data_IF_016986321856
#
_entry.id   IF_016986321856
#
_cell.length_a   1.000
_cell.length_b   1.000
_cell.length_c   1.000
_cell.angle_alpha   90.00
_cell.angle_beta   90.00
_cell.angle_gamma   90.00
#
_symmetry.space_group_name_H-M   'P 1'
#
loop_
_entity.id
_entity.type
_entity.pdbx_description
1 polymer ?
#
# COMPACT_ATOMS: atom_id res chain seq x y z
N UNK A 1 -71.46 65.60 21.78
CA UNK A 1 -70.22 65.36 22.68
C UNK A 1 -69.97 64.10 23.29
N UNK A 2 -68.98 63.87 23.64
CA UNK A 2 -67.87 64.11 22.83
C UNK A 2 -67.20 62.67 23.34
N UNK A 3 -65.94 62.40 23.01
CA UNK A 3 -64.72 62.88 23.64
C UNK A 3 -63.64 60.82 23.57
N UNK A 4 -62.66 61.39 23.29
CA UNK A 4 -61.83 61.11 23.33
C UNK A 4 -61.15 59.56 23.78
N UNK A 5 -60.12 59.00 23.42
CA UNK A 5 -58.94 58.26 24.27
C UNK A 5 -58.08 57.20 23.31
N UNK A 6 -57.51 57.90 22.68
CA UNK A 6 -55.54 57.58 22.97
C UNK A 6 -55.00 57.01 23.30
N UNK A 7 -54.89 56.39 21.87
CA UNK A 7 -53.65 55.29 22.32
C UNK A 7 -52.28 56.18 23.27
N UNK A 8 -51.20 55.13 23.35
CA UNK A 8 -50.16 55.01 22.31
C UNK A 8 -49.69 53.28 22.99
N UNK A 9 -48.97 53.36 21.74
CA UNK A 9 -48.41 52.17 21.19
C UNK A 9 -47.46 51.67 21.63
N UNK A 10 -46.69 50.63 22.02
CA UNK A 10 -45.35 50.74 22.06
C UNK A 10 -44.86 49.76 21.24
N UNK A 11 -44.27 50.20 20.22
CA UNK A 11 -43.30 49.50 19.22
C UNK A 11 -42.07 48.28 20.52
N UNK A 12 -42.31 47.29 20.33
CA UNK A 12 -41.35 46.85 20.87
C UNK A 12 -40.90 45.95 19.70
N UNK A 13 -39.48 46.42 19.52
CA UNK A 13 -38.33 45.76 18.27
C UNK A 13 -38.14 44.44 18.98
N UNK A 14 -38.30 42.96 17.96
CA UNK A 14 -37.82 42.31 18.58
C UNK A 14 -36.24 41.95 17.83
N UNK A 15 -35.50 42.03 19.03
CA UNK A 15 -34.12 42.07 18.89
C UNK A 15 -33.61 40.67 17.90
N UNK A 16 -33.35 40.97 17.11
CA UNK A 16 -32.80 39.96 16.03
C UNK A 16 -31.46 39.58 16.04
N UNK A 17 -31.40 38.77 17.15
CA UNK A 17 -30.07 38.05 17.66
C UNK A 17 -29.84 37.08 16.58
N UNK A 18 -28.64 36.82 16.07
CA UNK A 18 -28.32 35.81 15.21
C UNK A 18 -28.73 34.13 15.44
N UNK A 19 -29.57 34.16 14.17
CA UNK A 19 -30.30 32.84 14.14
C UNK A 19 -28.96 32.07 13.55
N UNK A 20 -27.90 31.60 14.26
CA UNK A 20 -26.66 30.61 14.15
C UNK A 20 -27.63 29.21 13.51
N UNK A 21 -27.81 29.11 12.55
CA UNK A 21 -28.52 27.86 12.14
C UNK A 21 -28.03 26.66 12.38
N UNK A 22 -28.59 26.00 13.58
CA UNK A 22 -28.01 24.97 13.95
C UNK A 22 -28.03 23.62 13.54
N UNK A 23 -28.56 23.66 12.47
CA UNK A 23 -28.17 22.45 11.06
C UNK A 23 -26.66 23.03 10.72
N UNK A 24 -26.62 24.02 10.19
CA UNK A 24 -25.08 24.10 9.44
C UNK A 24 -24.07 24.25 10.44
N UNK A 25 -24.18 24.43 11.76
CA UNK A 25 -23.36 24.38 13.00
C UNK A 25 -22.98 22.80 13.29
N UNK A 26 -24.08 22.08 13.00
CA UNK A 26 -24.18 20.27 13.39
C UNK A 26 -23.49 19.82 12.19
N UNK A 27 -23.74 20.43 11.21
CA UNK A 27 -22.78 19.63 9.60
C UNK A 27 -21.65 20.13 9.50
N UNK A 28 -20.82 21.09 9.98
CA UNK A 28 -19.73 21.80 10.00
C UNK A 28 -18.97 20.91 11.14
N UNK A 29 -19.53 20.41 12.64
CA UNK A 29 -18.53 19.86 13.58
C UNK A 29 -18.29 18.45 12.90
N UNK A 30 -18.85 17.92 11.98
CA UNK A 30 -19.49 16.48 11.89
C UNK A 30 -18.20 16.71 10.90
N UNK A 31 -18.63 17.31 9.68
CA UNK A 31 -17.02 17.23 9.20
C UNK A 31 -16.17 17.66 9.14
N UNK A 32 -15.78 18.67 10.16
CA UNK A 32 -14.25 18.71 10.71
C UNK A 32 -13.78 17.58 11.79
N UNK A 33 -14.49 16.57 12.72
CA UNK A 33 -14.57 15.44 13.60
C UNK A 33 -14.16 14.33 12.32
N UNK A 34 -14.70 13.98 10.74
CA UNK A 34 -14.59 13.13 10.11
C UNK A 34 -13.17 13.51 9.34
N UNK A 35 -12.50 14.95 8.94
CA UNK A 35 -11.61 14.89 8.84
C UNK A 35 -10.25 14.93 9.66
N UNK A 36 -10.57 15.36 11.30
CA UNK A 36 -9.53 14.81 12.22
C UNK A 36 -9.21 13.32 12.16
N UNK A 37 -10.47 12.40 12.03
CA UNK A 37 -10.19 10.67 12.14
C UNK A 37 -9.37 9.79 10.82
N UNK A 38 -10.01 10.92 9.74
CA UNK A 38 -8.88 10.65 8.62
C UNK A 38 -7.33 11.21 8.59
N UNK A 39 -7.09 12.06 9.24
CA UNK A 39 -6.03 12.59 9.69
C UNK A 39 -5.04 11.68 10.76
N UNK A 40 -6.13 11.42 11.59
CA UNK A 40 -5.63 10.49 12.59
C UNK A 40 -5.28 9.17 12.29
N UNK A 41 -6.05 8.73 11.07
CA UNK A 41 -6.03 7.34 10.65
C UNK A 41 -4.98 7.07 9.63
N UNK A 42 -4.78 8.10 8.83
CA UNK A 42 -3.41 8.34 7.36
C UNK A 42 -2.13 8.59 8.69
N UNK A 43 -1.84 9.24 9.73
CA UNK A 43 -0.98 9.41 10.61
C UNK A 43 -0.57 7.72 11.35
N UNK A 44 -1.10 7.38 12.28
CA UNK A 44 -1.48 6.09 12.57
C UNK A 44 -0.71 5.07 11.29
N UNK A 45 -1.48 4.62 10.32
CA UNK A 45 -1.12 4.22 9.19
C UNK A 45 0.74 4.39 8.89
N UNK A 46 0.88 5.59 8.91
CA UNK A 46 2.40 5.58 8.51
C UNK A 46 3.03 5.27 9.64
N UNK A 47 2.18 5.74 11.13
CA UNK A 47 3.13 5.51 12.53
C UNK A 47 3.76 4.26 12.44
N UNK A 48 2.53 2.86 12.15
CA UNK A 48 2.39 1.42 11.95
C UNK A 48 2.61 0.62 10.65
N UNK A 49 3.23 1.76 9.70
CA UNK A 49 3.41 1.12 8.37
C UNK A 49 4.30 -0.39 8.12
N UNK A 50 5.22 -0.90 9.25
CA UNK A 50 5.96 -1.48 9.08
C UNK A 50 5.48 -2.66 9.65
N UNK A 51 4.21 -2.64 11.07
CA UNK A 51 3.36 -3.66 11.18
C UNK A 51 2.02 -4.01 10.51
N UNK A 52 1.58 -3.04 9.87
CA UNK A 52 0.85 -2.56 8.79
C UNK A 52 0.89 -3.75 7.74
N UNK A 53 2.31 -3.33 7.04
CA UNK A 53 2.97 -4.17 6.13
C UNK A 53 2.86 -5.82 6.60
N UNK A 54 4.00 -5.78 7.86
CA UNK A 54 3.54 -7.02 8.34
C UNK A 54 2.90 -8.27 8.23
N UNK A 55 1.52 -7.54 9.00
CA UNK A 55 0.12 -7.75 9.12
C UNK A 55 -0.59 -8.60 7.76
N UNK A 56 -0.14 -7.80 6.91
CA UNK A 56 -0.73 -7.39 5.44
C UNK A 56 0.04 -9.10 4.41
N UNK A 57 1.11 -9.11 4.85
CA UNK A 57 2.42 -10.04 4.51
C UNK A 57 1.16 -11.31 5.09
N UNK A 58 1.25 -11.38 6.34
CA UNK A 58 0.67 -12.20 7.23
C UNK A 58 -0.45 -12.75 6.62
N UNK A 59 -1.36 -11.62 6.37
CA UNK A 59 -2.35 -11.85 5.83
C UNK A 59 -3.05 -12.41 4.38
N UNK A 60 -1.90 -12.42 3.39
CA UNK A 60 -1.62 -12.44 2.19
C UNK A 60 -1.40 -13.98 1.71
N UNK A 61 -0.35 -14.12 2.35
CA UNK A 61 0.80 -15.47 2.61
C UNK A 61 -0.19 -16.73 3.30
N UNK A 62 -1.25 -16.53 4.12
CA UNK A 62 -2.20 -17.09 5.13
C UNK A 62 -2.74 -18.53 4.43
N UNK A 63 -1.68 -19.91 4.41
CA UNK A 63 -1.83 -20.68 4.04
C UNK A 63 -1.37 -20.96 2.69
N UNK A 64 -0.28 -20.21 2.28
CA UNK A 64 0.57 -20.62 1.54
C UNK A 64 2.08 -21.31 1.45
N UNK A 65 2.57 -22.46 1.08
CA UNK A 65 3.62 -22.66 1.14
C UNK A 65 4.68 -22.06 1.22
N UNK A 66 5.72 -21.96 1.33
CA UNK A 66 7.09 -21.35 1.48
C UNK A 66 7.74 -21.64 -0.04
N UNK A 67 7.13 -22.93 -1.22
CA UNK A 67 7.83 -22.69 -2.69
C UNK A 67 6.48 -21.63 -3.43
N UNK A 68 5.08 -21.91 -3.00
CA UNK A 68 4.26 -20.67 -3.82
C UNK A 68 4.31 -19.43 -3.46
N UNK A 69 5.04 -19.24 -1.82
CA UNK A 69 5.74 -17.40 -1.71
C UNK A 69 6.91 -17.03 -2.98
N UNK A 70 7.78 -18.11 -3.23
CA UNK A 70 9.10 -18.31 -3.71
C UNK A 70 8.68 -18.35 -5.06
N UNK A 71 7.51 -18.53 -5.38
CA UNK A 71 7.19 -18.35 -7.31
C UNK A 71 6.33 -16.78 -7.60
N UNK A 72 5.73 -16.86 -6.73
CA UNK A 72 5.06 -15.28 -6.23
C UNK A 72 5.70 -14.23 -6.46
N UNK A 73 7.01 -14.40 -5.44
CA UNK A 73 7.96 -13.08 -5.67
C UNK A 73 8.68 -13.29 -6.73
N UNK A 74 9.12 -14.43 -7.81
CA UNK A 74 9.78 -14.43 -8.61
C UNK A 74 8.56 -13.80 -9.86
N UNK A 75 7.63 -13.90 -9.92
CA UNK A 75 6.84 -13.37 -10.62
C UNK A 75 6.76 -11.55 -10.45
N UNK A 76 6.56 -11.11 -9.60
CA UNK A 76 7.02 -9.49 -8.85
C UNK A 76 8.37 -9.25 -9.61
N UNK A 77 9.53 -10.04 -9.16
CA UNK A 77 10.47 -9.56 -9.25
C UNK A 77 11.00 -9.29 -11.08
N UNK A 78 10.41 -10.53 -12.00
CA UNK A 78 10.34 -10.26 -13.54
C UNK A 78 9.56 -9.28 -13.93
N UNK A 79 8.42 -8.64 -13.21
CA UNK A 79 7.69 -7.25 -13.51
C UNK A 79 8.31 -6.30 -13.49
N UNK A 80 9.19 -6.08 -11.98
CA UNK A 80 10.01 -5.02 -11.56
C UNK A 80 11.42 -5.07 -12.75
N UNK A 81 11.93 -5.95 -13.13
CA UNK A 81 13.40 -5.97 -13.69
C UNK A 81 12.06 -5.82 -15.30
N UNK A 82 11.23 -5.81 -15.65
CA UNK A 82 10.69 -5.12 -17.18
C UNK A 82 10.19 -4.11 -16.96
N UNK A 83 10.10 -3.16 -15.82
CA UNK A 83 9.95 -2.18 -15.61
C UNK A 83 11.12 -1.51 -15.88
N UNK A 84 12.28 -1.45 -15.53
CA UNK A 84 13.87 -1.17 -15.71
C UNK A 84 14.28 -1.16 -16.88
N UNK A 85 13.49 -1.93 -18.05
CA UNK A 85 13.79 -2.03 -19.37
C UNK A 85 14.27 -3.65 -19.27
N UNK A 86 14.67 -4.20 -18.44
CA UNK A 86 15.42 -5.65 -18.64
C UNK A 86 14.15 -6.77 -19.06
N UNK A 87 13.64 -6.36 -20.31
CA UNK A 87 12.67 -7.56 -20.35
C UNK A 87 12.61 -8.81 -20.97
N UNK A 88 11.68 -10.14 -20.54
CA UNK A 88 11.98 -11.17 -21.07
C UNK A 88 11.39 -11.16 -22.47
N UNK A 89 12.17 -11.97 -23.51
CA UNK A 89 11.36 -11.97 -25.18
C UNK A 89 10.26 -12.94 -24.58
N UNK A 90 9.32 -13.61 -25.81
CA UNK A 90 8.64 -14.50 -25.99
C UNK A 90 9.23 -15.68 -26.01
N UNK A 91 10.30 -16.02 -26.79
CA UNK A 91 10.49 -17.17 -27.06
C UNK A 91 12.06 -17.55 -25.85
N UNK A 92 11.95 -16.65 -25.30
CA UNK A 92 13.13 -17.02 -24.44
C UNK A 92 12.83 -17.57 -22.92
N UNK A 93 14.13 -18.62 -22.56
CA UNK A 93 13.61 -19.46 -21.24
C UNK A 93 14.22 -18.22 -19.90
N UNK A 94 13.59 -19.16 -19.26
CA UNK A 94 14.04 -18.64 -17.55
C UNK A 94 15.46 -18.17 -17.75
N UNK A 95 16.37 -19.37 -17.96
CA UNK A 95 17.99 -19.36 -17.85
C UNK A 95 18.05 -18.02 -18.87
N UNK A 96 18.05 -18.65 -20.18
CA UNK A 96 18.87 -17.63 -21.49
C UNK A 96 18.13 -15.79 -20.92
N UNK A 97 16.74 -15.88 -20.46
CA UNK A 97 16.81 -14.44 -19.65
C UNK A 97 17.50 -13.77 -18.45
N UNK A 98 17.86 -14.64 -17.51
CA UNK A 98 18.41 -14.57 -16.69
C UNK A 98 19.79 -14.21 -16.74
N UNK A 99 20.57 -15.11 -17.84
CA UNK A 99 21.72 -15.12 -18.73
C UNK A 99 22.08 -13.66 -19.23
N UNK A 100 21.12 -13.33 -20.19
CA UNK A 100 21.42 -11.95 -20.64
C UNK A 100 21.21 -10.56 -19.90
N UNK A 101 20.23 -10.58 -18.56
CA UNK A 101 20.41 -9.86 -17.42
C UNK A 101 21.48 -9.69 -16.55
N UNK A 102 22.08 -11.01 -16.49
CA UNK A 102 23.40 -10.85 -15.59
C UNK A 102 24.48 -10.73 -16.65
N UNK A 103 24.42 -10.62 -17.81
CA UNK A 103 25.40 -9.83 -18.75
C UNK A 103 25.28 -8.33 -18.74
N UNK A 104 24.35 -8.10 -19.05
CA UNK A 104 23.53 -6.47 -18.43
C UNK A 104 24.37 -5.89 -17.00
N UNK A 105 23.96 -6.80 -16.34
CA UNK A 105 23.91 -6.10 -14.51
C UNK A 105 25.24 -6.75 -14.13
N UNK A 106 26.39 -6.89 -14.75
CA UNK A 106 27.55 -7.70 -14.53
C UNK A 106 27.61 -7.95 -13.21
N UNK A 107 27.60 -7.12 -12.44
CA UNK A 107 27.94 -7.65 -11.05
C UNK A 107 26.70 -8.10 -10.01
N UNK A 108 25.59 -8.51 -10.95
CA UNK A 108 24.64 -9.33 -10.02
C UNK A 108 24.92 -10.66 -10.61
N UNK A 109 25.43 -10.63 -11.69
CA UNK A 109 25.26 -12.15 -12.39
C UNK A 109 25.22 -13.72 -11.70
N UNK A 110 26.10 -13.53 -10.01
CA UNK A 110 26.03 -15.05 -9.43
C UNK A 110 24.82 -14.71 -8.61
N UNK A 111 24.35 -13.44 -8.17
CA UNK A 111 23.20 -13.30 -7.08
C UNK A 111 21.91 -13.63 -8.13
N UNK A 112 21.86 -13.16 -9.61
CA UNK A 112 20.80 -13.47 -10.68
C UNK A 112 20.70 -15.34 -10.87
N UNK A 113 21.98 -15.77 -10.91
CA UNK A 113 22.21 -17.34 -10.75
C UNK A 113 21.58 -18.39 -9.72
N UNK A 114 21.60 -17.72 -8.34
CA UNK A 114 21.23 -18.49 -7.25
C UNK A 114 20.14 -18.09 -7.26
N UNK A 115 19.32 -16.99 -7.09
CA UNK A 115 18.12 -17.07 -7.65
C UNK A 115 17.13 -17.87 -8.24
N UNK A 116 17.88 -17.71 -9.30
CA UNK A 116 17.10 -18.76 -11.04
C UNK A 116 17.01 -20.02 -9.97
N UNK A 117 18.16 -20.63 -9.43
CA UNK A 117 17.95 -21.88 -8.87
C UNK A 117 17.19 -22.56 -7.78
N UNK A 118 17.12 -21.29 -7.03
CA UNK A 118 16.06 -21.86 -5.67
C UNK A 118 14.87 -21.46 -6.39
N UNK A 119 14.78 -20.58 -7.84
CA UNK A 119 13.38 -20.51 -8.12
C UNK A 119 12.85 -22.16 -8.69
N UNK A 120 13.90 -22.38 -9.61
CA UNK A 120 13.92 -23.94 -10.37
C UNK A 120 13.38 -24.58 -9.06
N UNK A 121 14.31 -24.98 -7.87
CA UNK A 121 14.39 -25.91 -6.90
C UNK A 121 12.86 -26.04 -6.03
N UNK A 122 11.89 -24.63 -6.17
CA UNK A 122 11.13 -24.26 -5.17
C UNK A 122 9.82 -24.76 -6.75
N UNK A 123 10.02 -24.58 -7.66
CA UNK A 123 8.79 -25.11 -9.06
C UNK A 123 9.39 -26.76 -9.22
N UNK A 124 10.30 -27.12 -9.15
CA UNK A 124 10.24 -28.46 -9.84
C UNK A 124 10.84 -29.34 -8.72
N UNK A 125 11.35 -28.84 -7.69
CA UNK A 125 11.96 -29.93 -7.32
C UNK A 125 11.19 -30.97 -5.67
N UNK A 126 11.63 -32.04 -5.46
CA UNK A 126 10.62 -33.16 -4.81
C UNK A 126 10.27 -33.01 -3.27
N UNK A 127 11.41 -31.97 -3.04
CA UNK A 127 10.94 -30.97 -1.78
C UNK A 127 10.72 -30.18 -1.12
N UNK A 128 9.50 -30.13 -0.25
CA UNK A 128 9.10 -28.75 0.49
C UNK A 128 10.01 -27.89 0.52
N UNK A 129 9.88 -26.41 0.10
CA UNK A 129 10.70 -25.33 1.16
C UNK A 129 10.47 -25.19 2.15
N UNK A 130 11.66 -25.10 2.85
CA UNK A 130 11.78 -24.14 4.43
C UNK A 130 11.37 -22.47 4.24
N UNK A 131 10.43 -21.95 4.94
CA UNK A 131 10.26 -21.09 5.93
C UNK A 131 11.92 -20.07 5.56
N UNK A 132 13.08 -20.94 6.13
CA UNK A 132 14.50 -20.06 6.10
C UNK A 132 14.81 -20.02 4.06
N UNK A 133 14.68 -20.69 3.42
CA UNK A 133 14.55 -20.69 1.94
C UNK A 133 14.06 -19.64 1.24
N UNK A 134 12.73 -19.46 1.61
CA UNK A 134 11.86 -18.09 0.94
C UNK A 134 12.68 -17.07 1.68
N UNK A 135 12.84 -16.68 3.08
CA UNK A 135 13.31 -15.67 3.57
C UNK A 135 15.28 -15.48 2.81
N UNK A 136 15.68 -16.09 2.61
CA UNK A 136 16.99 -16.14 1.57
C UNK A 136 16.72 -15.70 0.49
N UNK A 137 16.08 -16.64 -0.03
CA UNK A 137 15.22 -16.02 -1.40
C UNK A 137 14.75 -14.39 -1.65
N UNK A 138 13.95 -14.34 -0.56
CA UNK A 138 13.28 -12.61 -0.72
C UNK A 138 14.45 -11.44 -0.84
N UNK A 139 15.40 -11.91 0.63
CA UNK A 139 16.77 -10.79 0.61
C UNK A 139 17.59 -11.01 -0.51
N UNK A 140 17.93 -12.03 -0.85
CA UNK A 140 18.52 -11.63 -2.38
C UNK A 140 17.82 -11.04 -3.40
N UNK A 141 16.16 -11.36 -3.60
CA UNK A 141 15.65 -10.51 -4.76
C UNK A 141 15.76 -8.95 -4.40
N UNK A 142 15.66 -8.88 -2.80
CA UNK A 142 15.28 -7.44 -1.87
C UNK A 142 16.98 -6.52 -2.97
N UNK A 143 18.18 -7.40 -2.54
CA UNK A 143 19.26 -6.74 -2.67
C UNK A 143 19.73 -6.38 -4.12
N UNK A 144 19.15 -7.03 -5.07
CA UNK A 144 19.23 -6.63 -6.79
C UNK A 144 18.49 -6.10 -6.77
N UNK A 145 17.00 -6.02 -6.84
CA UNK A 145 16.07 -4.76 -6.42
C UNK A 145 16.85 -3.11 -6.49
N UNK A 146 17.63 -3.35 -5.21
CA UNK A 146 18.07 -2.22 -4.42
C UNK A 146 19.55 -1.77 -5.63
N UNK A 147 20.62 -2.79 -6.39
CA UNK A 147 21.41 -2.51 -6.98
C UNK A 147 21.15 -2.41 -8.48
N UNK A 148 20.01 -2.71 -8.75
CA UNK A 148 19.68 -2.34 -10.33
C UNK A 148 18.46 -0.84 -9.87
N UNK A 149 19.35 0.53 -10.42
CA UNK A 149 18.33 1.45 -9.98
C UNK A 149 17.65 1.84 -10.99
#
# INVERSE_FOLDING_TARGET
LPVTGEEPGSSETPGGGPVVDRGIAATAVSVAAAAALLVLAVWLAWRHRERLAAWWHRLRYRGMTPNERIVLEMHRFIRFMRRKGLRRERHETMRETFGRWGAAVGDLRGELDRVLLQFEAALYGPVAGSEENYREFAERIRNIRKAVK
#
